data_IF_062389262670
#
_entry.id   IF_062389262670
#
_cell.length_a   1.000
_cell.length_b   1.000
_cell.length_c   1.000
_cell.angle_alpha   90.00
_cell.angle_beta   90.00
_cell.angle_gamma   90.00
#
_symmetry.space_group_name_H-M   'P 1'
#
loop_
_entity.id
_entity.type
_entity.pdbx_description
1 polymer ?
#
# COMPACT_ATOMS: atom_id res chain seq x y z
N UNK A 1 50.62 -13.49 32.08
CA UNK A 1 49.26 -12.17 32.12
C UNK A 1 48.49 -13.02 31.61
N UNK A 2 47.55 -13.22 32.66
CA UNK A 2 45.87 -13.42 32.83
C UNK A 2 45.06 -12.44 32.63
N UNK A 3 43.49 -12.84 31.96
CA UNK A 3 42.65 -11.88 31.46
C UNK A 3 42.87 -11.12 30.82
N UNK A 4 42.55 -11.60 29.10
CA UNK A 4 41.59 -10.42 28.08
C UNK A 4 40.66 -10.63 27.17
N UNK A 5 41.17 -12.60 27.19
CA UNK A 5 40.49 -12.81 25.86
C UNK A 5 39.07 -13.37 25.88
N UNK A 6 38.40 -12.64 26.83
CA UNK A 6 36.90 -13.27 27.14
C UNK A 6 35.47 -12.74 26.60
N UNK A 7 36.06 -11.30 25.49
CA UNK A 7 34.81 -11.01 24.71
C UNK A 7 35.22 -10.77 23.32
N UNK A 8 35.75 -11.06 22.72
CA UNK A 8 35.87 -10.99 21.29
C UNK A 8 34.86 -11.89 20.23
N UNK A 9 34.11 -13.10 20.76
CA UNK A 9 33.76 -13.65 19.67
C UNK A 9 32.25 -14.33 20.43
N UNK A 10 31.50 -13.38 20.90
CA UNK A 10 30.16 -14.39 21.92
C UNK A 10 29.02 -15.04 20.99
N UNK A 11 29.31 -14.92 19.65
CA UNK A 11 28.85 -15.39 18.76
C UNK A 11 29.22 -16.85 17.78
N UNK A 12 28.78 -18.20 18.07
CA UNK A 12 29.09 -19.11 17.79
C UNK A 12 29.82 -18.52 15.64
N UNK A 13 28.56 -18.02 15.30
CA UNK A 13 28.82 -17.77 13.64
C UNK A 13 30.40 -17.00 13.78
N UNK A 14 30.57 -16.08 14.46
CA UNK A 14 31.43 -15.59 14.01
C UNK A 14 32.59 -16.35 14.60
N UNK A 15 32.82 -17.01 15.50
CA UNK A 15 34.34 -17.85 15.96
C UNK A 15 34.30 -18.99 14.86
N UNK A 16 32.92 -19.43 13.88
CA UNK A 16 33.35 -20.80 12.89
C UNK A 16 33.91 -19.42 11.64
N UNK A 17 33.68 -18.22 11.08
CA UNK A 17 34.14 -16.83 10.43
C UNK A 17 36.03 -16.93 11.10
N UNK A 18 35.57 -16.79 12.12
CA UNK A 18 37.77 -16.22 12.31
C UNK A 18 38.51 -18.10 12.14
N UNK A 19 37.83 -19.30 12.51
CA UNK A 19 38.61 -20.19 12.21
C UNK A 19 39.28 -20.75 10.88
N UNK A 20 37.95 -20.56 10.30
CA UNK A 20 37.70 -20.13 8.31
C UNK A 20 39.22 -19.14 8.05
N UNK A 21 38.98 -18.20 8.45
CA UNK A 21 40.06 -16.98 7.90
C UNK A 21 41.37 -17.06 8.31
N UNK A 22 41.67 -17.94 9.71
CA UNK A 22 42.77 -18.09 10.00
C UNK A 22 43.70 -19.70 9.97
N UNK A 23 42.94 -20.87 8.89
CA UNK A 23 42.77 -21.65 8.87
C UNK A 23 44.30 -22.45 7.82
N UNK A 24 44.54 -21.20 7.21
CA UNK A 24 46.03 -21.12 6.80
C UNK A 24 47.28 -21.00 7.49
N UNK A 25 46.95 -20.31 8.69
CA UNK A 25 48.05 -19.66 9.80
C UNK A 25 48.18 -20.50 11.27
N UNK A 26 47.06 -20.93 11.41
CA UNK A 26 47.13 -22.14 12.45
C UNK A 26 46.55 -23.31 12.45
N UNK A 27 46.76 -24.29 13.10
CA UNK A 27 45.79 -26.10 12.82
C UNK A 27 44.48 -25.67 13.94
N UNK A 28 43.31 -26.37 12.52
CA UNK A 28 41.56 -26.13 13.10
C UNK A 28 41.47 -26.62 14.29
N UNK A 29 42.47 -27.69 14.99
CA UNK A 29 41.86 -28.52 16.25
C UNK A 29 42.26 -27.55 17.35
N UNK A 30 43.42 -27.08 17.27
CA UNK A 30 43.97 -25.97 17.82
C UNK A 30 42.83 -24.92 18.26
N UNK A 31 42.33 -24.13 17.40
CA UNK A 31 41.56 -23.00 17.45
C UNK A 31 39.93 -23.56 17.92
N UNK A 32 39.32 -24.66 17.53
CA UNK A 32 38.58 -25.11 18.16
C UNK A 32 38.63 -25.55 19.86
N UNK A 33 39.74 -26.09 20.28
CA UNK A 33 39.68 -26.44 21.63
C UNK A 33 39.76 -24.94 22.12
N UNK A 34 40.44 -24.14 21.66
CA UNK A 34 40.72 -22.25 22.07
C UNK A 34 39.55 -21.93 22.12
N UNK A 35 38.79 -21.99 20.99
CA UNK A 35 37.49 -21.29 20.87
C UNK A 35 36.13 -22.02 21.48
N UNK A 36 36.12 -23.10 22.16
CA UNK A 36 35.46 -24.29 22.56
C UNK A 36 34.35 -24.72 21.90
N UNK A 37 34.94 -25.18 20.75
CA UNK A 37 33.75 -25.29 19.46
C UNK A 37 34.13 -27.20 18.96
N UNK A 38 33.05 -27.69 19.35
CA UNK A 38 33.04 -28.68 18.16
C UNK A 38 33.68 -28.91 16.74
N UNK A 39 34.87 -29.98 16.60
CA UNK A 39 35.60 -30.10 15.45
C UNK A 39 34.20 -30.30 14.32
N UNK A 40 33.92 -31.27 14.87
CA UNK A 40 32.30 -32.03 13.73
C UNK A 40 31.58 -30.85 12.91
N UNK A 41 31.14 -30.16 14.02
CA UNK A 41 30.26 -29.04 13.70
C UNK A 41 31.22 -27.81 12.94
N UNK A 42 32.10 -27.43 13.00
CA UNK A 42 32.93 -26.69 11.81
C UNK A 42 33.44 -26.96 11.07
N UNK A 43 33.55 -28.32 10.76
CA UNK A 43 33.28 -29.11 9.38
C UNK A 43 32.04 -28.82 8.76
N UNK A 44 30.92 -29.56 9.69
CA UNK A 44 29.87 -29.37 9.15
C UNK A 44 29.04 -27.95 8.55
N UNK A 45 29.69 -26.71 9.62
CA UNK A 45 29.38 -25.35 8.93
C UNK A 45 30.26 -25.23 7.52
N UNK A 46 31.38 -25.53 7.48
CA UNK A 46 32.24 -25.24 6.27
C UNK A 46 31.59 -26.20 5.40
N UNK A 47 31.16 -27.28 5.27
CA UNK A 47 30.65 -27.84 4.17
C UNK A 47 29.23 -27.43 3.62
N UNK A 48 28.69 -27.21 4.92
CA UNK A 48 26.94 -26.58 4.85
C UNK A 48 26.73 -24.87 5.01
N UNK A 49 26.99 -24.58 2.93
CA UNK A 49 26.29 -23.79 2.61
C UNK A 49 26.73 -22.19 2.79
N UNK A 50 27.25 -22.13 4.54
CA UNK A 50 27.53 -20.71 5.41
C UNK A 50 27.25 -19.40 4.32
N UNK A 51 28.55 -19.68 3.04
CA UNK A 51 28.72 -19.21 2.11
C UNK A 51 27.83 -18.87 1.05
N UNK A 52 26.80 -20.16 0.67
CA UNK A 52 25.40 -19.96 -0.49
C UNK A 52 24.21 -19.44 0.02
N UNK A 53 24.01 -19.50 1.84
CA UNK A 53 23.22 -18.42 2.78
C UNK A 53 23.29 -17.31 2.82
N UNK A 54 24.86 -16.80 2.62
CA UNK A 54 25.43 -15.50 2.67
C UNK A 54 24.88 -14.79 1.19
N UNK A 55 25.75 -15.72 0.12
CA UNK A 55 24.82 -15.48 -1.13
C UNK A 55 23.95 -15.35 -1.19
N UNK A 56 23.25 -15.82 -1.06
CA UNK A 56 21.57 -16.20 -1.30
C UNK A 56 21.16 -14.91 -0.49
N UNK A 57 21.36 -14.69 0.63
CA UNK A 57 20.82 -13.31 1.40
C UNK A 57 21.03 -12.19 0.45
N UNK A 58 22.45 -11.88 0.41
CA UNK A 58 22.72 -10.81 -0.09
C UNK A 58 22.04 -10.70 -1.59
N UNK A 59 21.75 -11.45 -2.32
CA UNK A 59 21.18 -11.69 -3.77
C UNK A 59 19.84 -11.07 -3.39
N UNK A 60 19.02 -11.68 -2.28
CA UNK A 60 17.64 -11.34 -1.95
C UNK A 60 17.62 -9.41 -1.79
N UNK A 61 18.79 -9.13 -0.81
CA UNK A 61 18.77 -8.01 -0.54
C UNK A 61 18.85 -6.75 -1.61
N UNK A 62 19.63 -7.20 -2.78
CA UNK A 62 19.90 -6.68 -3.89
C UNK A 62 18.77 -6.61 -4.80
N UNK A 63 17.57 -8.00 -4.68
CA UNK A 63 16.07 -7.67 -5.51
C UNK A 63 15.23 -7.09 -4.89
N UNK A 64 15.20 -7.02 -3.33
CA UNK A 64 14.58 -6.41 -2.36
C UNK A 64 14.96 -4.24 -2.84
N UNK A 65 16.27 -4.18 -2.96
CA UNK A 65 16.62 -2.99 -2.77
C UNK A 65 15.85 -2.10 -4.38
N UNK A 66 16.27 -3.51 -5.90
CA UNK A 66 15.58 -3.31 -7.00
C UNK A 66 13.87 -2.59 -7.14
N UNK A 67 13.48 -3.78 -6.57
CA UNK A 67 11.72 -3.26 -5.95
C UNK A 67 11.46 -2.71 -5.20
N UNK A 68 12.16 -1.82 -4.48
CA UNK A 68 12.00 -0.93 -3.63
C UNK A 68 11.66 0.39 -4.24
N UNK A 69 13.01 0.77 -4.90
CA UNK A 69 13.26 1.67 -5.91
C UNK A 69 12.13 1.78 -7.29
N UNK A 70 12.03 0.60 -7.58
CA UNK A 70 11.24 0.18 -8.88
C UNK A 70 9.97 0.73 -8.55
N UNK A 71 9.49 0.83 -7.69
CA UNK A 71 8.01 0.93 -6.77
C UNK A 71 8.12 2.51 -5.59
N UNK A 72 9.40 2.99 -6.31
CA UNK A 72 9.22 4.77 -5.78
C UNK A 72 8.97 4.84 -4.13
N UNK A 73 9.72 3.71 -3.76
CA UNK A 73 9.72 3.51 -2.23
C UNK A 73 8.31 3.46 -1.16
N UNK A 74 6.90 3.13 -2.35
CA UNK A 74 5.88 3.12 -2.12
C UNK A 74 6.04 1.54 -1.54
N UNK A 75 6.33 0.84 -1.81
CA UNK A 75 6.21 -0.70 -1.13
C UNK A 75 6.69 -1.10 0.56
N UNK A 76 6.26 -1.82 1.05
CA UNK A 76 6.94 -2.48 1.88
C UNK A 76 6.86 -3.90 1.76
N UNK A 77 7.01 -4.56 3.28
CA UNK A 77 7.78 -6.07 3.30
C UNK A 77 6.54 -6.84 2.79
N UNK A 78 5.42 -6.42 2.65
CA UNK A 78 4.43 -7.42 1.96
C UNK A 78 4.28 -7.33 0.67
N UNK A 79 4.49 -6.34 -0.31
CA UNK A 79 4.22 -5.75 -1.43
C UNK A 79 5.79 -6.71 -1.68
N UNK A 80 6.53 -6.38 -1.55
CA UNK A 80 8.52 -6.31 -2.04
C UNK A 80 8.40 -8.46 -1.73
N UNK A 81 7.76 -9.16 -0.84
CA UNK A 81 7.69 -10.18 -1.20
C UNK A 81 6.99 -10.33 -2.16
N UNK A 82 5.57 -9.96 -2.54
CA UNK A 82 5.06 -10.45 -3.70
C UNK A 82 5.60 -10.77 -4.83
N UNK A 83 5.79 -9.49 -4.81
CA UNK A 83 7.17 -8.69 -6.51
C UNK A 83 7.99 -9.70 -6.35
N UNK A 84 8.55 -10.07 -5.35
CA UNK A 84 9.89 -11.49 -5.80
C UNK A 84 9.27 -12.52 -6.52
N UNK A 85 8.18 -13.09 -5.23
CA UNK A 85 7.08 -14.09 -5.80
C UNK A 85 6.97 -14.52 -7.20
N UNK A 86 6.55 -13.66 -7.72
CA UNK A 86 5.78 -13.18 -8.62
C UNK A 86 7.33 -13.19 -10.44
N UNK A 87 8.58 -12.84 -9.65
CA UNK A 87 9.89 -12.86 -10.34
C UNK A 87 10.29 -13.86 -10.39
N UNK A 88 9.93 -15.49 -9.24
CA UNK A 88 9.96 -16.79 -9.28
C UNK A 88 11.22 -17.01 -7.86
N UNK A 89 11.06 -16.04 -7.06
CA UNK A 89 12.23 -16.08 -6.18
C UNK A 89 11.33 -16.31 -4.95
N UNK A 90 11.80 -17.55 -4.25
CA UNK A 90 11.07 -18.16 -2.90
C UNK A 90 11.58 -17.36 -1.69
N UNK A 91 10.79 -16.45 -1.45
CA UNK A 91 10.68 -15.77 0.01
C UNK A 91 9.82 -15.13 0.62
N UNK A 92 10.29 -15.57 1.96
CA UNK A 92 8.85 -15.11 2.66
C UNK A 92 8.78 -13.53 3.05
N UNK A 93 7.71 -12.82 2.90
CA UNK A 93 7.74 -11.90 4.18
C UNK A 93 7.95 -11.33 5.52
N UNK A 94 8.31 -12.53 6.13
CA UNK A 94 9.05 -12.39 7.10
C UNK A 94 10.71 -11.92 7.21
N UNK A 95 11.32 -12.66 5.54
CA UNK A 95 12.30 -12.44 5.97
C UNK A 95 12.97 -11.01 4.95
N UNK A 96 11.72 -11.11 3.91
CA UNK A 96 11.94 -9.29 3.31
C UNK A 96 11.90 -8.53 4.44
N UNK A 97 10.51 -8.28 5.60
CA UNK A 97 11.01 -7.53 6.63
C UNK A 97 12.25 -7.12 7.33
N UNK A 98 12.90 -8.70 7.99
CA UNK A 98 14.04 -8.93 8.57
C UNK A 98 15.50 -7.93 7.65
N UNK A 99 15.22 -8.32 5.98
CA UNK A 99 16.52 -7.52 5.26
C UNK A 99 15.85 -6.23 5.02
N UNK A 100 15.06 -5.66 4.99
CA UNK A 100 14.55 -4.53 4.74
C UNK A 100 15.03 -3.83 5.81
N UNK A 101 14.43 -3.93 7.35
CA UNK A 101 14.87 -3.40 8.29
C UNK A 101 16.78 -3.42 8.96
N UNK A 102 17.42 -4.66 8.44
CA UNK A 102 18.94 -4.52 8.31
C UNK A 102 19.80 -3.48 7.22
N UNK A 103 18.71 -2.87 6.22
CA UNK A 103 19.30 -2.37 5.31
C UNK A 103 18.63 -0.65 5.49
N UNK A 104 17.85 -0.89 6.50
CA UNK A 104 17.22 0.56 7.05
C UNK A 104 16.10 1.08 6.28
N UNK A 105 15.63 0.11 5.25
CA UNK A 105 14.80 0.42 3.91
C UNK A 105 13.52 -0.09 4.77
N UNK A 106 12.57 1.84 4.45
CA UNK A 106 11.04 1.97 5.08
C UNK A 106 10.43 2.39 4.06
N UNK A 107 8.93 1.84 3.45
CA UNK A 107 7.82 2.33 3.04
C UNK A 107 7.54 3.97 3.38
N UNK A 108 6.95 4.24 2.51
CA UNK A 108 7.12 6.19 2.75
C UNK A 108 5.27 5.92 3.83
N UNK A 109 4.90 4.95 3.21
CA UNK A 109 3.29 4.86 4.06
C UNK A 109 4.02 5.04 6.11
N UNK A 110 4.86 4.44 6.50
CA UNK A 110 5.52 4.88 7.97
C UNK A 110 4.71 5.61 9.12
N UNK A 111 4.36 6.65 8.54
CA UNK A 111 3.84 7.62 9.46
C UNK A 111 2.60 7.38 10.20
N UNK A 112 2.68 7.05 11.84
CA UNK A 112 1.05 6.98 12.45
C UNK A 112 0.44 8.06 12.08
N UNK A 113 -0.94 7.98 11.57
CA UNK A 113 -1.97 8.71 11.83
C UNK A 113 -2.34 9.80 12.96
N UNK A 114 -2.50 10.84 12.58
CA UNK A 114 -3.25 11.87 13.79
C UNK A 114 -4.79 12.30 13.26
N UNK A 115 -5.76 12.03 13.72
CA UNK A 115 -7.41 11.94 13.32
C UNK A 115 -7.62 13.44 13.70
N UNK A 116 -8.03 14.03 12.41
CA UNK A 116 -8.22 15.37 12.30
C UNK A 116 -9.76 15.20 11.68
N UNK A 117 -10.80 15.93 11.69
CA UNK A 117 -12.40 16.16 11.94
C UNK A 117 -13.24 15.96 12.44
N UNK A 118 -13.82 17.27 13.19
CA UNK A 118 -14.71 17.33 13.83
C UNK A 118 -15.73 17.73 12.58
N UNK A 119 -17.02 17.09 12.45
CA UNK A 119 -18.14 17.53 11.73
C UNK A 119 -19.63 17.76 12.17
N UNK A 120 -19.52 18.87 13.08
CA UNK A 120 -20.95 18.87 13.17
C UNK A 120 -21.83 20.22 12.06
N UNK A 121 -22.45 19.10 11.67
CA UNK A 121 -23.57 20.27 10.57
C UNK A 121 -24.82 19.38 10.81
N UNK A 122 -26.01 20.03 10.60
CA UNK A 122 -27.81 19.35 10.92
C UNK A 122 -28.10 19.29 9.51
N UNK A 123 -27.40 18.22 8.94
CA UNK A 123 -28.17 17.60 7.28
C UNK A 123 -28.68 16.74 7.25
N UNK A 124 -29.97 16.40 6.90
CA UNK A 124 -31.21 15.44 6.82
C UNK A 124 -30.66 13.99 6.89
N UNK A 125 -31.37 13.47 7.79
CA UNK A 125 -30.49 12.09 8.04
C UNK A 125 -30.73 10.90 7.30
N UNK A 126 -30.10 10.61 6.60
CA UNK A 126 -29.87 9.32 5.78
C UNK A 126 -29.26 8.02 6.21
N UNK A 127 -29.70 7.20 6.17
CA UNK A 127 -29.07 5.69 6.91
C UNK A 127 -27.49 4.93 6.02
N UNK A 128 -27.04 4.68 6.76
CA UNK A 128 -25.72 3.98 6.17
C UNK A 128 -26.08 2.79 5.70
N UNK A 129 -27.18 2.57 4.54
CA UNK A 129 -26.94 1.43 3.76
C UNK A 129 -25.96 0.59 3.21
N UNK A 130 -25.12 1.08 2.96
CA UNK A 130 -23.75 0.19 2.65
C UNK A 130 -23.00 -0.77 4.34
N UNK A 131 -23.11 0.16 5.54
CA UNK A 131 -23.07 -0.94 6.97
C UNK A 131 -21.92 -1.74 6.70
N UNK A 132 -20.95 -0.96 5.69
CA UNK A 132 -19.62 -1.78 5.86
C UNK A 132 -19.30 -2.70 4.86
N UNK A 133 -20.13 -2.82 3.93
CA UNK A 133 -20.27 -4.00 3.44
C UNK A 133 -19.19 -3.54 2.00
N UNK A 134 -17.66 -3.63 2.33
CA UNK A 134 -16.82 -3.17 1.54
C UNK A 134 -15.95 -4.34 0.44
N UNK A 135 -16.79 -5.54 0.85
CA UNK A 135 -16.29 -6.59 -0.47
C UNK A 135 -17.91 -7.10 -1.01
N UNK A 136 -17.21 -6.46 -2.59
CA UNK A 136 -19.00 -6.69 -3.26
C UNK A 136 -18.33 -7.51 -4.46
N UNK A 137 -19.25 -8.56 -4.74
CA UNK A 137 -19.09 -9.53 -5.76
C UNK A 137 -19.03 -9.62 -7.30
N UNK A 138 -19.87 -8.42 -7.56
CA UNK A 138 -19.75 -7.79 -8.80
C UNK A 138 -19.36 -6.37 -9.20
N UNK A 139 -18.69 -5.62 -10.38
CA UNK A 139 -18.62 -4.05 -10.62
C UNK A 139 -19.96 -3.30 -10.32
N UNK A 140 -19.95 -2.00 -9.85
CA UNK A 140 -20.97 -1.26 -9.53
C UNK A 140 -22.54 -1.80 -8.78
N UNK A 141 -21.95 -2.85 -7.73
CA UNK A 141 -22.79 -2.94 -6.73
C UNK A 141 -22.37 -1.62 -5.34
N UNK A 142 -21.80 -1.41 -5.15
CA UNK A 142 -21.33 -0.48 -4.42
C UNK A 142 -20.02 0.73 -4.82
N UNK A 143 -20.18 2.15 -5.01
CA UNK A 143 -19.27 2.90 -5.25
C UNK A 143 -19.33 3.89 -3.78
N UNK A 144 -18.14 3.77 -3.39
CA UNK A 144 -17.62 4.87 -2.39
C UNK A 144 -16.30 6.02 -2.61
N UNK A 145 -16.89 7.54 -2.07
CA UNK A 145 -16.52 8.53 -2.44
C UNK A 145 -16.14 9.42 -0.99
N UNK A 146 -15.04 10.42 -1.41
CA UNK A 146 -15.01 10.88 -0.04
C UNK A 146 -13.84 12.42 -1.14
N UNK A 147 -14.06 13.71 -0.33
CA UNK A 147 -13.26 14.99 -0.57
C UNK A 147 -12.20 15.04 0.29
N UNK A 148 -10.97 15.57 -0.30
CA UNK A 148 -9.48 15.80 0.37
C UNK A 148 -9.10 16.84 0.12
N UNK A 149 -8.44 18.16 0.79
CA UNK A 149 -7.70 18.94 0.23
C UNK A 149 -5.73 18.93 0.04
N UNK A 150 -5.91 19.20 -0.44
CA UNK A 150 -4.11 19.18 -1.09
C UNK A 150 -3.69 20.49 -0.82
N UNK A 151 -2.32 20.91 -0.45
CA UNK A 151 -1.61 22.09 -0.37
C UNK A 151 -0.95 21.99 -1.49
N UNK A 152 -1.08 23.21 -2.03
CA UNK A 152 0.33 23.59 -3.10
C UNK A 152 0.62 25.28 -3.31
N UNK A 153 1.78 25.52 -3.81
CA UNK A 153 2.39 27.06 -3.73
C UNK A 153 1.02 28.01 -3.47
N UNK A 154 -0.02 27.72 -4.44
CA UNK A 154 -1.27 29.04 -4.74
C UNK A 154 -2.66 28.40 -3.61
N UNK A 155 -2.32 28.14 -2.81
CA UNK A 155 -3.00 27.77 -1.53
C UNK A 155 -3.75 25.93 -1.94
N UNK A 156 -5.27 25.71 -1.83
CA UNK A 156 -5.37 24.29 -2.16
C UNK A 156 -6.11 24.04 -3.15
N UNK A 157 -6.14 22.92 -3.28
CA UNK A 157 -6.79 21.59 -4.40
C UNK A 157 -7.53 21.02 -3.43
N UNK A 158 -8.63 21.01 -4.01
CA UNK A 158 -9.86 19.53 -4.19
C UNK A 158 -9.69 18.70 -4.61
N UNK A 159 -9.44 17.38 -3.69
CA UNK A 159 -9.59 15.90 -4.49
C UNK A 159 -10.70 15.40 -4.05
N UNK A 160 -11.76 15.21 -5.51
CA UNK A 160 -13.01 14.15 -4.78
C UNK A 160 -12.72 12.70 -5.64
N UNK A 161 -12.77 12.07 -5.12
CA UNK A 161 -12.65 10.68 -5.92
C UNK A 161 -13.74 9.56 -5.50
N UNK A 162 -13.81 8.63 -6.62
CA UNK A 162 -14.85 7.53 -6.84
C UNK A 162 -14.25 6.10 -6.93
N UNK A 163 -14.37 5.68 -5.99
CA UNK A 163 -13.84 4.15 -5.86
C UNK A 163 -15.14 3.16 -6.22
N UNK A 164 -15.02 2.02 -7.36
CA UNK A 164 -15.79 0.68 -6.83
C UNK A 164 -15.38 0.31 -5.69
N UNK A 165 -16.18 -0.62 -5.24
CA UNK A 165 -15.70 -1.22 -4.25
C UNK A 165 -15.34 -2.92 -4.25
N UNK A 166 -15.98 -3.45 -5.57
CA UNK A 166 -15.81 -4.51 -6.03
C UNK A 166 -14.06 -4.58 -6.49
N UNK A 167 -13.57 -4.36 -7.20
CA UNK A 167 -12.04 -4.56 -7.48
C UNK A 167 -11.02 -3.17 -7.14
N UNK A 168 -12.04 -2.24 -6.19
CA UNK A 168 -11.11 -0.99 -6.05
C UNK A 168 -10.22 -0.20 -6.75
N UNK A 169 -10.83 0.07 -7.99
CA UNK A 169 -10.72 0.97 -9.18
C UNK A 169 -11.07 2.01 -8.67
N UNK A 170 -9.95 2.86 -8.62
CA UNK A 170 -10.49 4.61 -8.72
C UNK A 170 -11.38 5.20 -10.17
N UNK A 171 -12.82 4.95 -10.45
CA UNK A 171 -13.25 5.10 -11.10
C UNK A 171 -13.43 6.96 -11.82
N UNK A 172 -13.81 7.49 -10.86
CA UNK A 172 -13.33 9.02 -11.09
C UNK A 172 -13.16 9.74 -10.12
N UNK A 173 -12.74 11.15 -10.21
CA UNK A 173 -12.07 11.94 -10.25
C UNK A 173 -11.97 13.22 -10.03
N UNK A 174 -11.77 14.10 -9.34
CA UNK A 174 -11.85 15.91 -9.58
C UNK A 174 -10.84 16.66 -8.83
N UNK A 175 -10.47 17.54 -9.43
CA UNK A 175 -9.30 18.18 -8.90
C UNK A 175 -9.87 19.80 -9.05
N UNK A 176 -10.26 19.99 -8.04
CA UNK A 176 -10.72 21.66 -8.21
C UNK A 176 -10.02 23.22 -7.57
N UNK A 177 -10.03 23.97 -7.56
CA UNK A 177 -9.53 25.37 -6.72
C UNK A 177 -10.49 25.53 -5.72
N UNK A 178 -12.03 25.49 -6.39
CA UNK A 178 -13.17 25.51 -5.24
C UNK A 178 -13.96 24.14 -4.66
N UNK A 179 -14.84 24.27 -3.47
CA UNK A 179 -15.76 22.85 -3.16
C UNK A 179 -16.92 23.15 -3.49
N UNK A 180 -17.08 24.00 -4.92
CA UNK A 180 -18.78 23.87 -5.10
C UNK A 180 -19.03 22.51 -5.65
N UNK A 181 -20.39 21.75 -5.84
CA UNK A 181 -20.69 20.26 -6.05
C UNK A 181 -20.62 20.63 -7.85
N UNK A 182 -20.18 21.13 -8.44
CA UNK A 182 -19.96 21.53 -10.27
C UNK A 182 -18.74 21.63 -10.47
N UNK A 183 -17.62 21.98 -8.89
CA UNK A 183 -16.88 21.48 -9.31
C UNK A 183 -16.04 20.20 -8.63
N UNK A 184 -16.71 19.54 -7.73
CA UNK A 184 -16.38 18.59 -7.31
C UNK A 184 -16.73 17.27 -7.35
N UNK A 185 -17.67 16.90 -6.99
CA UNK A 185 -18.79 15.55 -7.05
C UNK A 185 -19.11 15.69 -8.17
N UNK A 186 -20.04 16.83 -8.74
CA UNK A 186 -20.44 16.01 -10.29
C UNK A 186 -19.83 16.11 -11.28
N UNK A 187 -18.42 16.70 -11.45
CA UNK A 187 -17.27 16.16 -12.16
C UNK A 187 -16.56 14.96 -11.89
N UNK A 188 -16.73 14.51 -10.84
CA UNK A 188 -16.39 12.97 -10.49
C UNK A 188 -17.11 11.56 -11.08
N UNK A 189 -18.35 12.27 -10.90
CA UNK A 189 -19.23 11.61 -10.88
C UNK A 189 -19.62 11.31 -12.23
N UNK A 190 -19.32 12.02 -13.29
CA UNK A 190 -19.09 12.34 -15.09
C UNK A 190 -18.48 11.17 -15.44
N UNK A 191 -16.88 11.46 -14.69
CA UNK A 191 -16.02 10.53 -15.05
C UNK A 191 -16.07 9.27 -15.03
N UNK A 192 -16.53 8.91 -13.60
CA UNK A 192 -17.36 7.23 -12.96
C UNK A 192 -17.71 6.62 -13.82
N UNK A 193 -19.42 7.36 -14.70
CA UNK A 193 -19.85 6.79 -15.50
C UNK A 193 -19.43 6.45 -16.90
N UNK A 194 -19.03 6.96 -16.76
CA UNK A 194 -18.08 6.93 -18.41
C UNK A 194 -16.93 5.55 -18.32
N UNK A 195 -16.49 5.37 -16.95
CA UNK A 195 -15.39 4.32 -16.78
C UNK A 195 -15.96 3.37 -16.34
N UNK A 196 -16.94 3.66 -16.16
CA UNK A 196 -17.61 1.89 -15.31
C UNK A 196 -19.05 2.10 -15.53
N UNK A 197 -19.78 1.23 -16.31
CA UNK A 197 -21.53 0.95 -16.39
C UNK A 197 -22.18 0.73 -15.36
N UNK A 198 -22.91 1.82 -14.94
CA UNK A 198 -24.18 1.87 -13.87
C UNK A 198 -24.64 0.32 -13.46
N UNK A 199 -25.22 -0.28 -12.42
CA UNK A 199 -25.65 -1.40 -12.02
C UNK A 199 -27.36 -0.59 -12.16
N UNK A 200 -28.08 -1.21 -11.76
CA UNK A 200 -29.69 -0.84 -10.85
C UNK A 200 -29.48 -0.78 -10.07
N UNK A 201 -28.65 -1.62 -9.50
CA UNK A 201 -28.50 -1.85 -7.86
C UNK A 201 -27.73 -0.75 -6.79
N UNK A 202 -27.36 0.16 -7.61
CA UNK A 202 -25.81 0.28 -7.40
C UNK A 202 -25.71 1.25 -6.26
N UNK A 203 -25.18 1.54 -5.31
CA UNK A 203 -25.08 2.00 -3.88
C UNK A 203 -24.17 3.25 -4.23
N UNK A 204 -24.44 4.38 -4.32
CA UNK A 204 -23.46 5.61 -3.93
C UNK A 204 -23.32 5.96 -2.22
N UNK A 205 -22.04 5.46 -1.89
CA UNK A 205 -21.81 5.96 -0.61
C UNK A 205 -20.73 7.09 -0.36
N UNK A 206 -21.06 8.07 0.65
CA UNK A 206 -20.03 9.22 0.77
C UNK A 206 -20.44 9.41 2.69
N UNK A 207 -18.95 10.27 3.14
CA UNK A 207 -19.57 11.26 4.10
C UNK A 207 -20.69 11.68 4.32
N UNK A 208 -20.61 12.69 4.74
CA UNK A 208 -21.68 13.70 5.19
C UNK A 208 -20.98 15.01 4.65
N UNK A 209 -20.28 15.53 3.96
CA UNK A 209 -19.83 16.64 3.56
C UNK A 209 -21.38 17.26 2.94
N UNK A 210 -21.15 18.45 2.58
CA UNK A 210 -22.22 19.18 2.21
C UNK A 210 -22.61 19.35 0.44
N UNK A 211 -21.39 18.81 0.01
CA UNK A 211 -21.34 18.72 -1.57
C UNK A 211 -22.12 17.56 -1.92
N UNK A 212 -22.17 16.64 -0.91
CA UNK A 212 -22.66 15.24 -1.42
C UNK A 212 -24.41 15.68 -0.72
N UNK A 213 -24.58 16.17 -0.01
CA UNK A 213 -25.91 17.27 0.67
C UNK A 213 -26.80 17.88 -0.13
N UNK A 214 -26.26 18.24 -1.26
CA UNK A 214 -26.50 18.92 -2.43
C UNK A 214 -27.68 18.52 -3.45
N UNK A 215 -28.91 19.47 -3.83
CA UNK A 215 -30.18 18.89 -3.99
C UNK A 215 -29.49 18.58 -5.81
N UNK A 216 -28.42 19.18 -6.44
CA UNK A 216 -28.10 19.05 -7.77
C UNK A 216 -27.63 17.59 -7.68
N UNK A 217 -26.32 17.19 -6.96
CA UNK A 217 -25.94 16.05 -6.65
C UNK A 217 -27.05 14.38 -6.57
N UNK A 218 -27.94 15.09 -5.64
CA UNK A 218 -29.08 14.29 -5.34
C UNK A 218 -29.72 13.82 -6.51
N UNK A 219 -30.34 14.64 -7.02
CA UNK A 219 -31.34 14.38 -7.92
C UNK A 219 -30.23 13.87 -9.33
N UNK A 220 -28.88 14.13 -9.17
CA UNK A 220 -28.35 13.29 -10.75
C UNK A 220 -28.32 12.08 -10.26
N UNK A 221 -27.92 11.61 -9.11
CA UNK A 221 -28.02 10.28 -8.39
C UNK A 221 -29.28 9.23 -8.28
N UNK A 222 -30.73 10.35 -8.38
CA UNK A 222 -31.87 9.82 -8.38
C UNK A 222 -32.14 9.30 -9.89
N UNK A 223 -31.91 10.22 -10.69
CA UNK A 223 -31.82 10.25 -12.40
C UNK A 223 -31.30 8.89 -13.14
N UNK A 224 -30.48 8.23 -12.01
CA UNK A 224 -29.49 7.18 -12.88
C UNK A 224 -30.25 6.14 -11.75
N UNK A 225 -31.05 6.03 -10.65
CA UNK A 225 -31.86 5.11 -9.88
C UNK A 225 -30.73 4.57 -8.86
N UNK A 226 -30.16 5.31 -8.63
CA UNK A 226 -28.60 4.92 -7.16
C UNK A 226 -29.50 5.15 -6.17
N UNK A 227 -28.85 4.37 -5.50
CA UNK A 227 -29.28 4.27 -3.74
C UNK A 227 -28.30 4.79 -3.18
N UNK A 228 -28.32 5.89 -2.29
CA UNK A 228 -27.51 7.16 -1.65
C UNK A 228 -27.35 6.50 0.00
N UNK A 229 -26.07 6.50 0.03
CA UNK A 229 -25.15 5.74 1.40
C UNK A 229 -24.78 6.67 2.14
N UNK A 230 -24.83 7.03 2.98
CA UNK A 230 -24.14 8.06 4.28
C UNK A 230 -23.67 7.57 5.64
N UNK A 231 -22.21 7.51 5.49
CA UNK A 231 -21.77 7.70 7.00
C UNK A 231 -22.14 8.05 8.42
N UNK A 232 -22.54 7.48 9.11
CA UNK A 232 -23.06 7.79 10.61
C UNK A 232 -22.03 8.82 10.94
N UNK A 233 -23.05 9.73 11.59
CA UNK A 233 -22.19 10.97 12.32
C UNK A 233 -20.98 10.63 13.32
N UNK A 234 -19.72 11.42 13.13
CA UNK A 234 -18.53 10.35 14.00
C UNK A 234 -17.91 9.36 13.26
N UNK A 235 -18.32 8.60 12.70
CA UNK A 235 -17.73 7.34 12.21
C UNK A 235 -16.88 6.96 11.02
N UNK A 236 -15.60 7.44 11.34
CA UNK A 236 -14.73 7.40 9.81
C UNK A 236 -14.86 5.89 9.13
N UNK A 237 -14.89 5.11 10.03
CA UNK A 237 -15.13 3.27 9.89
C UNK A 237 -15.63 3.37 8.54
N UNK A 238 -17.26 4.15 8.37
CA UNK A 238 -17.94 3.92 7.31
C UNK A 238 -17.97 4.29 6.21
N UNK A 239 -16.42 4.79 5.77
CA UNK A 239 -15.70 5.49 4.65
C UNK A 239 -14.31 5.40 4.69
N UNK A 240 -13.74 3.55 5.25
CA UNK A 240 -12.72 3.66 6.05
C UNK A 240 -11.85 2.97 4.31
N UNK A 241 -12.59 3.07 3.19
CA UNK A 241 -12.14 2.58 2.12
C UNK A 241 -11.52 3.81 1.26
N UNK A 242 -12.52 5.04 1.25
CA UNK A 242 -11.71 6.16 0.14
C UNK A 242 -11.06 7.03 1.61
N UNK A 243 -10.93 7.02 2.73
CA UNK A 243 -10.31 7.34 4.28
C UNK A 243 -8.13 6.61 3.55
N UNK A 244 -8.88 4.99 3.69
CA UNK A 244 -7.43 4.35 2.80
C UNK A 244 -6.77 5.33 1.87
N UNK A 245 -7.10 5.20 0.97
CA UNK A 245 -6.90 5.93 -0.49
C UNK A 245 -6.06 7.13 -0.12
N UNK A 246 -7.05 7.96 0.99
CA UNK A 246 -6.37 9.27 0.91
C UNK A 246 -4.81 9.09 1.95
N UNK A 247 -5.14 8.47 2.54
CA UNK A 247 -4.01 8.03 3.59
C UNK A 247 -2.86 7.59 2.79
N UNK A 248 -3.10 7.00 1.78
CA UNK A 248 -2.07 6.34 0.99
C UNK A 248 -2.11 7.54 0.05
N UNK A 249 -2.45 7.96 -0.60
CA UNK A 249 -2.30 9.52 -1.29
C UNK A 249 -1.04 9.96 -0.91
N UNK A 250 -1.53 10.43 0.82
CA UNK A 250 -0.78 11.40 1.16
C UNK A 250 0.54 11.60 1.63
N UNK A 251 0.65 10.72 2.44
CA UNK A 251 2.61 9.60 2.32
C UNK A 251 2.89 9.50 1.27
N UNK A 252 2.14 8.84 0.20
CA UNK A 252 3.28 8.25 -1.00
C UNK A 252 3.51 9.29 -2.00
N UNK A 253 2.57 10.81 -1.90
CA UNK A 253 2.73 11.32 -2.83
C UNK A 253 2.91 12.86 -2.15
N UNK A 254 1.92 13.40 -1.82
CA UNK A 254 2.03 14.74 -1.28
C UNK A 254 2.83 15.21 0.10
N UNK A 255 3.30 14.25 0.67
CA UNK A 255 3.87 14.93 1.99
C UNK A 255 5.67 14.86 1.50
N UNK A 256 5.51 14.30 0.16
CA UNK A 256 6.84 14.39 -0.36
C UNK A 256 7.28 15.96 -1.37
N UNK A 257 5.65 16.53 -1.61
CA UNK A 257 5.91 17.15 -2.73
C UNK A 257 4.81 18.26 -2.38
N UNK A 258 5.30 18.68 -0.73
CA UNK A 258 4.30 19.85 -0.63
C UNK A 258 4.39 21.11 -1.29
N UNK A 259 5.10 21.96 -2.09
CA UNK A 259 5.90 23.56 -2.35
C UNK A 259 5.69 22.80 -3.83
N UNK A 260 4.76 22.07 -4.86
CA UNK A 260 4.75 22.43 -6.12
C UNK A 260 3.62 23.47 -6.65
N UNK A 261 4.23 23.43 -7.88
CA UNK A 261 2.74 24.48 -8.72
C UNK A 261 1.33 23.53 -8.64
N UNK A 262 -0.11 24.28 -8.62
CA UNK A 262 -1.32 23.60 -9.53
C UNK A 262 -0.84 22.66 -10.57
N UNK A 263 -0.47 23.10 -11.40
CA UNK A 263 -0.02 22.49 -12.39
C UNK A 263 0.70 21.27 -12.51
N UNK A 264 2.02 21.26 -11.76
CA UNK A 264 2.85 20.41 -11.12
C UNK A 264 1.92 19.26 -10.62
N UNK A 265 1.00 19.67 -9.65
CA UNK A 265 0.19 18.73 -8.53
C UNK A 265 -0.89 17.75 -9.31
N UNK A 266 -1.56 18.77 -10.10
CA UNK A 266 -2.31 18.06 -11.60
C UNK A 266 -1.73 16.76 -12.06
N UNK A 267 -0.74 17.36 -12.68
CA UNK A 267 -0.11 15.60 -12.99
C UNK A 267 0.33 14.70 -12.95
N UNK A 268 0.99 15.30 -10.73
CA UNK A 268 1.41 14.22 -10.59
C UNK A 268 0.04 12.85 -9.73
N UNK A 269 -0.98 13.77 -9.84
CA UNK A 269 -2.32 13.23 -8.76
C UNK A 269 -2.53 12.61 -10.10
N UNK A 270 -2.94 12.91 -11.29
CA UNK A 270 -3.21 12.23 -12.59
C UNK A 270 -2.41 11.13 -12.79
N UNK A 271 -0.23 10.69 -12.72
CA UNK A 271 0.26 9.71 -12.59
C UNK A 271 -0.06 8.86 -11.76
N UNK A 272 -0.31 9.58 -10.33
CA UNK A 272 -0.65 8.62 -8.86
C UNK A 272 -1.89 7.66 -9.15
N UNK A 273 -2.75 8.45 -9.78
CA UNK A 273 -4.19 7.81 -10.03
C UNK A 273 -3.89 6.69 -11.19
N UNK A 274 -3.89 6.91 -12.23
CA UNK A 274 -4.09 6.39 -13.51
C UNK A 274 -2.95 5.43 -13.61
N UNK A 275 -2.03 5.85 -13.61
CA UNK A 275 -0.75 5.22 -14.02
C UNK A 275 -0.09 4.04 -12.66
N UNK A 276 -0.12 4.40 -11.24
CA UNK A 276 0.19 4.02 -10.25
C UNK A 276 -0.99 3.15 -9.95
N UNK A 277 -1.70 3.98 -9.24
CA UNK A 277 -2.82 3.31 -8.23
C UNK A 277 -3.86 2.30 -9.25
N UNK A 278 -4.38 2.70 -9.94
CA UNK A 278 -5.36 1.71 -11.36
C UNK A 278 -4.77 0.84 -11.44
N UNK A 279 -3.42 0.71 -12.17
CA UNK A 279 -2.55 0.21 -12.82
C UNK A 279 -1.57 -1.01 -12.37
N UNK A 280 -0.69 -0.35 -11.92
CA UNK A 280 -0.04 -1.17 -10.59
C UNK A 280 0.17 -1.60 -9.45
N UNK A 281 -0.36 -0.95 -8.66
CA UNK A 281 -0.83 -0.71 -6.94
C UNK A 281 -1.10 -2.67 -6.86
N UNK A 282 -0.52 -3.12 -5.41
CA UNK A 282 -1.10 -4.58 -5.23
C UNK A 282 -2.22 -4.14 -4.46
N UNK A 283 -3.45 -4.54 -3.77
CA UNK A 283 -4.31 -4.55 -2.90
C UNK A 283 -4.53 -5.25 -2.25
N UNK A 284 -4.18 -5.48 -0.78
CA UNK A 284 -3.94 -6.34 -0.02
C UNK A 284 -5.12 -7.08 0.53
N UNK A 285 -6.42 -6.17 -0.12
CA UNK A 285 -8.00 -6.67 -0.49
C UNK A 285 -8.30 -7.48 -1.29
N UNK A 286 -7.76 -7.66 -2.63
CA UNK A 286 -7.22 -7.87 -3.40
C UNK A 286 -6.54 -9.39 -3.63
N UNK A 287 -5.76 -9.97 -2.21
CA UNK A 287 -5.31 -10.90 -2.09
C UNK A 287 -3.69 -10.72 -2.81
N UNK A 288 -3.33 -9.26 -2.35
CA UNK A 288 -1.87 -8.71 -3.15
C UNK A 288 -1.90 -8.69 -4.39
N UNK A 289 -3.37 -8.67 -5.36
CA UNK A 289 -3.22 -8.90 -6.82
C UNK A 289 -3.46 -7.43 -7.16
N UNK A 290 -3.00 -6.80 -8.59
CA UNK A 290 -3.35 -6.06 -9.06
C UNK A 290 -4.34 -5.74 -9.19
N UNK A 291 -5.13 -4.74 -9.64
CA UNK A 291 -6.63 -4.84 -10.62
C UNK A 291 -6.79 -5.60 -11.75
N UNK A 292 -5.92 -5.29 -12.39
CA UNK A 292 -5.97 -5.75 -13.59
C UNK A 292 -5.76 -7.35 -13.37
N UNK A 293 -4.47 -7.80 -12.71
CA UNK A 293 -4.47 -9.07 -12.23
C UNK A 293 -5.30 -9.69 -11.61
N UNK A 294 -6.49 -9.04 -10.82
CA UNK A 294 -7.94 -9.41 -10.16
C UNK A 294 -8.65 -9.79 -11.24
N UNK A 295 -9.13 -8.95 -12.32
CA UNK A 295 -10.31 -8.84 -13.15
C UNK A 295 -9.73 -10.19 -14.14
N UNK A 296 -8.70 -10.61 -14.58
CA UNK A 296 -8.29 -11.24 -15.38
C UNK A 296 -8.71 -12.65 -14.55
N UNK A 297 -8.45 -12.78 -13.63
CA UNK A 297 -8.42 -14.10 -12.75
C UNK A 297 -9.84 -14.44 -12.74
N UNK A 298 -10.92 -13.32 -12.83
CA UNK A 298 -12.18 -13.55 -12.18
C UNK A 298 -12.68 -13.97 -13.25
N UNK A 299 -12.25 -13.33 -14.91
CA UNK A 299 -13.41 -13.48 -16.05
C UNK A 299 -12.49 -15.11 -16.05
N UNK A 300 -11.57 -15.98 -15.90
CA UNK A 300 -11.33 -17.02 -16.62
C UNK A 300 -11.73 -18.15 -15.43
N UNK A 301 -12.42 -17.49 -14.44
CA UNK A 301 -13.41 -18.56 -13.46
C UNK A 301 -14.85 -18.25 -13.77
N UNK A 302 -15.00 -16.92 -14.88
CA UNK A 302 -16.75 -17.13 -15.30
C UNK A 302 -16.70 -17.74 -16.18
N UNK A 303 -15.42 -18.55 -17.01
CA UNK A 303 -15.71 -19.01 -18.43
C UNK A 303 -14.84 -20.69 -18.32
N UNK A 304 -14.44 -20.80 -16.54
CA UNK A 304 -14.41 -22.02 -16.48
C UNK A 304 -15.48 -22.84 -16.31
N UNK A 305 -16.54 -21.97 -15.50
CA UNK A 305 -17.85 -22.50 -14.70
C UNK A 305 -18.88 -22.61 -15.64
#
# INVERSE_FOLDING_TARGET
>A
MKKSNRHFLKDRSMKYVFIKDNETIFPIDKMCKVLEINFSSYYKWKRSSASSKLLWKEQIKVLITQVYFEFKQRYGSPRIAMELQKRGYKVSRITVDKYMREMGLRSKLSKKFRVTTDSKHNYLLMDNVLNREFKQSEPSKAWVSDITYIAVKEGFLYLTTIIDLYDRKLIGWSLSTGMATNQTTLPAWRMAIKNRRISKELIFHSDRGVQYANNKFANTLASYNVTRSKSRKGNCWDNAVAESFFKSLKSELIYGNILITRKEMEREVFEYIELWYNKKRRHSTLNYLTIEEFNKLKINYKYAA
#
